data_IF_016251311690
#
_entry.id   IF_016251311690
#
_cell.length_a   1.000
_cell.length_b   1.000
_cell.length_c   1.000
_cell.angle_alpha   90.00
_cell.angle_beta   90.00
_cell.angle_gamma   90.00
#
_symmetry.space_group_name_H-M   'P 1'
#
loop_
_entity.id
_entity.type
_entity.pdbx_description
1 polymer ?
#
# COMPACT_ATOMS: atom_id res chain seq x y z
N UNK A 1 23.62 -57.14 -58.84
CA UNK A 1 23.01 -58.16 -58.01
C UNK A 1 22.44 -56.79 -56.83
N UNK A 2 20.98 -57.26 -56.47
CA UNK A 2 19.89 -56.56 -55.71
C UNK A 2 20.46 -55.73 -54.38
N UNK A 3 20.25 -55.40 -53.93
CA UNK A 3 18.58 -55.05 -53.31
C UNK A 3 18.22 -53.84 -52.55
N UNK A 4 16.90 -53.18 -53.09
CA UNK A 4 16.03 -52.27 -52.61
C UNK A 4 15.41 -53.05 -51.35
N UNK A 5 15.36 -52.34 -50.34
CA UNK A 5 14.28 -52.74 -49.11
C UNK A 5 14.29 -51.49 -48.02
N UNK A 6 13.92 -50.92 -47.08
CA UNK A 6 11.80 -51.30 -47.27
C UNK A 6 11.91 -49.86 -46.02
N UNK A 7 10.93 -49.19 -46.89
CA UNK A 7 10.32 -47.65 -46.21
C UNK A 7 8.77 -48.21 -45.37
N UNK A 8 8.40 -49.19 -44.25
CA UNK A 8 7.45 -48.72 -43.33
C UNK A 8 7.63 -49.26 -42.01
N UNK A 9 7.95 -48.80 -41.67
CA UNK A 9 8.14 -48.88 -40.05
C UNK A 9 7.85 -47.43 -39.46
N UNK A 10 6.96 -46.68 -39.81
CA UNK A 10 6.83 -44.86 -39.44
C UNK A 10 5.49 -44.92 -38.80
N UNK A 11 4.57 -46.01 -38.61
CA UNK A 11 2.87 -45.41 -38.18
C UNK A 11 2.58 -46.16 -36.78
N UNK A 12 2.92 -47.41 -36.36
CA UNK A 12 2.90 -47.51 -35.04
C UNK A 12 2.98 -46.78 -33.78
N UNK A 13 3.97 -45.70 -33.55
CA UNK A 13 4.88 -44.97 -32.57
C UNK A 13 3.97 -43.76 -32.50
N UNK A 14 2.99 -43.54 -33.12
CA UNK A 14 2.14 -42.16 -32.87
C UNK A 14 1.31 -41.74 -31.80
N UNK A 15 0.62 -43.32 -31.88
CA UNK A 15 -0.61 -43.88 -31.09
C UNK A 15 -0.65 -43.86 -29.80
N UNK A 16 0.65 -44.11 -29.14
CA UNK A 16 0.49 -44.79 -28.17
C UNK A 16 0.93 -43.45 -26.91
N UNK A 17 1.64 -41.86 -27.35
CA UNK A 17 1.88 -41.26 -27.16
C UNK A 17 1.53 -39.90 -26.62
N UNK A 18 -0.07 -40.10 -27.59
CA UNK A 18 -0.84 -38.94 -27.22
C UNK A 18 -1.69 -39.66 -25.87
N UNK A 19 -1.93 -40.69 -25.07
CA UNK A 19 -2.05 -40.93 -23.83
C UNK A 19 -1.44 -40.69 -22.75
N UNK A 20 -0.31 -40.63 -22.47
CA UNK A 20 0.64 -40.36 -21.77
C UNK A 20 0.94 -38.62 -21.17
N UNK A 21 0.71 -37.89 -22.50
CA UNK A 21 0.32 -36.41 -22.05
C UNK A 21 -1.12 -36.02 -21.09
N UNK A 22 -2.04 -36.53 -21.15
CA UNK A 22 -3.22 -36.06 -20.62
C UNK A 22 -3.11 -36.65 -18.94
N UNK A 23 -1.98 -38.23 -18.94
CA UNK A 23 -2.07 -37.75 -16.97
C UNK A 23 -1.18 -36.90 -16.42
N UNK A 24 -0.99 -35.81 -17.35
CA UNK A 24 -0.28 -34.52 -16.24
C UNK A 24 -1.83 -33.66 -15.93
N UNK A 25 -2.75 -33.34 -16.95
CA UNK A 25 -3.80 -32.79 -17.01
C UNK A 25 -4.58 -32.81 -15.92
N UNK A 26 -4.74 -33.99 -15.52
CA UNK A 26 -5.68 -34.71 -14.36
C UNK A 26 -4.96 -34.14 -12.59
N UNK A 27 -3.63 -34.17 -12.38
CA UNK A 27 -3.64 -33.75 -11.53
C UNK A 27 -3.81 -32.58 -10.97
N UNK A 28 -4.45 -31.56 -12.06
CA UNK A 28 -4.38 -30.19 -11.98
C UNK A 28 -6.20 -29.78 -11.18
N UNK A 29 -7.11 -31.03 -11.86
CA UNK A 29 -8.34 -30.54 -11.75
C UNK A 29 -8.66 -31.88 -10.79
N UNK A 30 -8.78 -31.35 -9.12
CA UNK A 30 -9.07 -32.21 -8.06
C UNK A 30 -10.51 -32.44 -8.09
N UNK A 31 -11.30 -34.01 -8.53
CA UNK A 31 -13.03 -34.03 -8.60
C UNK A 31 -13.02 -34.09 -6.98
N UNK A 32 -14.53 -33.35 -6.50
CA UNK A 32 -15.14 -33.07 -5.26
C UNK A 32 -15.73 -34.48 -5.23
N UNK A 33 -15.12 -35.27 -3.73
CA UNK A 33 -15.94 -36.45 -3.52
C UNK A 33 -17.63 -36.25 -3.62
N UNK A 34 -18.61 -36.71 -4.68
CA UNK A 34 -19.85 -36.79 -4.61
C UNK A 34 -20.73 -37.26 -3.52
N UNK A 35 -20.10 -38.35 -2.78
CA UNK A 35 -20.74 -38.73 -1.27
C UNK A 35 -20.90 -37.98 -0.22
N UNK A 36 -19.86 -36.58 -0.60
CA UNK A 36 -20.12 -35.58 1.02
C UNK A 36 -21.11 -34.94 0.93
N UNK A 37 -21.89 -34.59 1.92
CA UNK A 37 -23.03 -33.43 2.19
C UNK A 37 -22.32 -32.05 1.24
N UNK A 38 -21.04 -31.66 1.93
CA UNK A 38 -20.89 -30.85 1.18
C UNK A 38 -20.11 -30.16 -0.27
N UNK A 39 -20.55 -31.56 -1.08
CA UNK A 39 -20.01 -31.21 -2.18
C UNK A 39 -20.95 -30.58 -3.24
N UNK A 40 -22.01 -29.84 -3.16
CA UNK A 40 -22.72 -29.03 -3.67
C UNK A 40 -21.93 -27.28 -3.73
N UNK A 41 -21.51 -27.27 -2.64
CA UNK A 41 -21.06 -25.94 -1.74
C UNK A 41 -19.94 -25.82 -2.46
N UNK A 42 -18.71 -26.74 -1.95
CA UNK A 42 -17.63 -27.55 -2.58
C UNK A 42 -17.47 -26.87 -4.31
N UNK A 43 -18.45 -27.66 -4.60
CA UNK A 43 -18.52 -27.64 -6.02
C UNK A 43 -18.67 -26.24 -6.34
N UNK A 44 -19.63 -25.35 -6.08
CA UNK A 44 -19.96 -23.91 -6.14
C UNK A 44 -18.59 -22.62 -5.97
N UNK A 45 -18.08 -23.17 -5.36
CA UNK A 45 -16.73 -22.38 -4.49
C UNK A 45 -15.95 -22.55 -5.70
N UNK A 46 -15.46 -23.99 -6.08
CA UNK A 46 -14.41 -23.74 -7.08
C UNK A 46 -14.85 -23.46 -8.52
N UNK A 47 -16.38 -23.60 -8.83
CA UNK A 47 -16.49 -23.07 -10.38
C UNK A 47 -16.51 -21.79 -10.21
N UNK A 48 -16.88 -20.90 -9.12
CA UNK A 48 -16.65 -19.59 -8.83
C UNK A 48 -15.36 -18.93 -9.13
N UNK A 49 -14.10 -19.75 -8.65
CA UNK A 49 -12.87 -19.53 -8.20
C UNK A 49 -12.07 -20.44 -9.49
N UNK A 50 -12.40 -20.61 -10.16
CA UNK A 50 -11.44 -21.56 -10.97
C UNK A 50 -10.62 -20.60 -12.33
N UNK A 51 -11.35 -19.94 -12.23
CA UNK A 51 -10.82 -18.39 -13.28
C UNK A 51 -9.79 -17.48 -12.18
N UNK A 52 -8.84 -18.01 -12.72
CA UNK A 52 -7.10 -17.94 -11.93
C UNK A 52 -6.86 -16.61 -13.40
N UNK A 53 -6.36 -15.19 -12.84
CA UNK A 53 -5.89 -14.55 -13.74
C UNK A 53 -4.54 -14.91 -14.82
N UNK A 54 -4.86 -14.60 -16.28
CA UNK A 54 -4.29 -15.18 -16.91
C UNK A 54 -2.90 -14.23 -17.07
N UNK A 55 -1.46 -15.06 -17.10
CA UNK A 55 -0.24 -13.81 -17.65
C UNK A 55 -0.83 -12.46 -18.26
N UNK A 56 -1.32 -12.71 -19.43
CA UNK A 56 -1.79 -11.48 -19.68
C UNK A 56 -2.64 -10.54 -19.25
N UNK A 57 -3.62 -10.97 -18.53
CA UNK A 57 -4.32 -10.49 -17.66
C UNK A 57 -3.42 -8.86 -16.56
N UNK A 58 -2.25 -9.45 -16.24
CA UNK A 58 -1.49 -8.46 -15.71
C UNK A 58 -0.53 -7.40 -16.80
N UNK A 59 -0.94 -6.18 -16.13
CA UNK A 59 -0.21 -5.06 -16.62
C UNK A 59 1.13 -5.36 -17.06
N UNK A 60 1.29 -4.88 -18.57
CA UNK A 60 2.50 -4.68 -19.13
C UNK A 60 3.28 -3.87 -17.93
N UNK A 61 4.58 -3.96 -18.15
CA UNK A 61 5.27 -3.40 -17.75
C UNK A 61 5.67 -2.08 -17.93
N UNK A 62 5.76 -1.22 -17.15
CA UNK A 62 6.00 0.15 -17.33
C UNK A 62 6.94 0.68 -18.32
N UNK A 63 6.63 1.25 -19.14
CA UNK A 63 7.78 1.65 -20.59
C UNK A 63 8.58 3.01 -20.23
N UNK A 64 8.16 3.53 -19.11
CA UNK A 64 8.39 4.89 -18.52
C UNK A 64 9.78 4.66 -17.55
N UNK A 65 9.93 3.64 -17.27
CA UNK A 65 11.56 3.56 -16.29
C UNK A 65 12.48 4.31 -16.28
N UNK A 66 13.00 4.68 -15.32
CA UNK A 66 14.40 5.57 -15.66
C UNK A 66 15.35 5.07 -15.72
N UNK A 67 16.31 5.36 -16.34
CA UNK A 67 17.83 4.50 -17.29
C UNK A 67 18.77 4.12 -15.65
N UNK A 68 19.57 3.10 -15.71
CA UNK A 68 20.58 3.71 -14.75
C UNK A 68 21.19 5.04 -14.28
N UNK A 69 21.53 5.27 -15.52
CA UNK A 69 22.05 6.68 -15.68
C UNK A 69 22.07 7.45 -15.16
N UNK A 70 20.17 7.43 -15.07
CA UNK A 70 19.33 8.76 -14.42
C UNK A 70 19.17 8.24 -13.04
N UNK A 71 19.12 7.24 -12.47
CA UNK A 71 18.83 6.41 -11.02
C UNK A 71 20.71 7.06 -10.55
N UNK A 72 21.33 6.75 -11.02
CA UNK A 72 23.21 7.16 -10.45
C UNK A 72 23.03 8.60 -10.30
N UNK A 73 22.65 9.39 -11.52
CA UNK A 73 22.86 11.20 -11.18
C UNK A 73 21.88 11.34 -10.25
N UNK A 74 21.06 10.87 -10.24
CA UNK A 74 19.90 11.20 -8.55
C UNK A 74 20.62 10.81 -7.54
N UNK A 75 21.22 9.40 -7.39
CA UNK A 75 21.90 8.64 -6.04
C UNK A 75 23.09 10.23 -6.07
N UNK A 76 23.90 10.28 -6.97
CA UNK A 76 25.11 10.95 -6.54
C UNK A 76 24.58 12.71 -6.19
N UNK A 77 23.41 13.30 -6.45
CA UNK A 77 22.95 14.58 -6.48
C UNK A 77 22.36 14.56 -4.79
N UNK A 78 21.88 13.04 -4.34
CA UNK A 78 21.88 13.34 -2.98
C UNK A 78 22.14 13.37 -2.40
N UNK A 79 23.54 12.48 -2.36
CA UNK A 79 24.93 12.46 -1.49
C UNK A 79 25.33 13.75 -1.46
N UNK A 80 25.76 14.56 -2.44
CA UNK A 80 26.16 15.47 -2.27
C UNK A 80 25.56 16.79 -1.65
N UNK A 81 23.79 16.61 -1.71
CA UNK A 81 23.05 16.88 -0.81
C UNK A 81 23.16 17.15 0.70
N UNK A 82 23.26 15.72 1.05
CA UNK A 82 23.40 15.10 2.26
C UNK A 82 24.72 15.53 3.03
N UNK A 83 25.70 15.69 1.89
CA UNK A 83 27.02 15.95 2.66
C UNK A 83 27.09 17.71 2.71
N UNK A 84 26.14 18.68 1.89
CA UNK A 84 26.14 19.21 2.51
C UNK A 84 25.16 19.87 3.60
N UNK A 85 24.26 19.27 3.43
CA UNK A 85 23.46 19.31 5.21
C UNK A 85 23.81 19.16 6.31
N UNK A 86 24.76 17.97 6.32
CA UNK A 86 25.34 18.08 7.48
C UNK A 86 26.83 18.55 7.84
N UNK A 87 27.60 19.24 6.55
CA UNK A 87 28.09 20.57 7.22
C UNK A 87 27.29 21.98 7.53
N UNK A 88 26.29 22.18 7.34
CA UNK A 88 25.76 23.14 7.92
C UNK A 88 24.90 22.32 9.20
N UNK A 89 24.64 21.47 9.38
CA UNK A 89 24.08 21.11 10.82
C UNK A 89 25.10 21.22 11.78
N UNK A 90 26.33 20.77 11.54
CA UNK A 90 27.54 20.63 11.95
C UNK A 90 27.78 22.35 12.36
N UNK A 91 27.90 23.41 11.56
CA UNK A 91 27.90 24.44 12.18
C UNK A 91 27.58 25.49 12.82
N UNK A 92 26.11 24.87 13.16
CA UNK A 92 25.08 25.61 14.00
C UNK A 92 25.66 25.41 15.10
N UNK A 93 26.10 26.62 16.08
CA UNK A 93 26.41 26.62 17.29
C UNK A 93 25.46 26.08 18.19
N UNK A 94 25.23 25.13 18.90
CA UNK A 94 24.50 24.70 19.88
C UNK A 94 24.85 24.86 21.13
N UNK A 95 24.20 25.93 21.64
CA UNK A 95 24.32 26.60 23.09
C UNK A 95 23.38 25.61 24.15
N UNK A 96 22.89 25.16 23.80
CA UNK A 96 21.93 23.71 25.05
C UNK A 96 22.82 22.78 24.62
N UNK A 97 24.01 22.49 26.10
CA UNK A 97 24.18 21.54 26.32
C UNK A 97 23.20 20.43 27.40
N UNK A 98 22.14 20.86 28.13
CA UNK A 98 21.40 19.82 28.74
C UNK A 98 20.11 20.31 28.15
N UNK A 99 19.54 19.59 27.77
CA UNK A 99 17.89 19.39 26.91
C UNK A 99 17.28 19.21 28.13
N UNK A 100 17.85 18.07 28.86
CA UNK A 100 17.07 17.68 29.46
C UNK A 100 16.97 18.50 31.12
N UNK A 101 17.42 18.92 31.75
CA UNK A 101 18.35 20.13 32.41
C UNK A 101 17.15 21.32 32.11
N UNK A 102 17.11 21.87 31.11
CA UNK A 102 16.43 23.00 30.33
C UNK A 102 14.85 22.82 30.52
N UNK A 103 14.35 21.01 30.09
CA UNK A 103 12.91 21.22 30.19
C UNK A 103 12.51 21.01 31.56
N UNK A 104 13.37 20.25 32.45
CA UNK A 104 12.87 20.60 33.64
C UNK A 104 12.76 21.89 34.68
N UNK A 105 13.64 22.69 34.13
CA UNK A 105 13.83 24.35 34.31
C UNK A 105 12.32 24.91 34.15
N UNK A 106 12.09 24.58 33.45
CA UNK A 106 10.98 25.41 32.16
C UNK A 106 9.79 24.57 33.13
N UNK A 107 9.64 23.23 33.33
CA UNK A 107 8.42 22.93 33.79
C UNK A 107 8.85 23.57 35.20
N UNK A 108 9.61 23.39 35.82
CA UNK A 108 9.62 23.96 37.31
C UNK A 108 9.30 25.32 37.44
N UNK A 109 9.59 25.81 36.53
CA UNK A 109 9.21 27.96 36.65
C UNK A 109 7.76 27.99 36.02
N UNK A 110 7.23 26.78 35.05
CA UNK A 110 5.82 27.24 34.95
C UNK A 110 4.83 26.30 36.53
N UNK A 111 5.21 25.46 37.10
CA UNK A 111 4.83 24.82 37.94
C UNK A 111 4.84 25.99 39.10
N UNK A 112 6.12 26.57 39.38
CA UNK A 112 6.17 27.15 40.36
C UNK A 112 5.76 28.61 40.34
N UNK A 113 5.34 28.89 38.53
CA UNK A 113 4.08 30.37 38.39
C UNK A 113 2.76 29.92 39.08
N UNK A 114 2.27 29.95 40.44
CA UNK A 114 0.84 30.50 40.51
C UNK A 114 0.00 31.47 39.81
N UNK A 115 -0.83 30.82 38.98
CA UNK A 115 -1.68 31.52 37.96
C UNK A 115 -1.89 32.62 38.81
N UNK A 116 -1.38 34.07 38.55
CA UNK A 116 -2.10 35.06 38.89
C UNK A 116 -3.87 34.94 39.41
N UNK A 117 -4.39 35.16 40.50
CA UNK A 117 -5.77 35.33 40.33
C UNK A 117 -6.78 35.96 39.74
N UNK A 118 -5.96 36.77 39.46
CA UNK A 118 -6.77 37.51 37.66
C UNK A 118 -6.78 36.68 37.02
N UNK A 119 -6.20 36.15 36.70
CA UNK A 119 -5.89 34.51 35.50
C UNK A 119 -6.56 33.29 36.11
N UNK A 120 -6.70 33.30 37.20
CA UNK A 120 -7.62 31.96 37.26
C UNK A 120 -8.21 31.50 36.84
N UNK A 121 -8.89 31.10 35.40
CA UNK A 121 -10.00 30.70 35.28
C UNK A 121 -10.46 29.32 36.23
N UNK A 122 -11.84 29.29 36.61
CA UNK A 122 -12.25 28.37 37.17
C UNK A 122 -12.85 27.54 36.02
N UNK A 123 -13.19 25.72 36.04
CA UNK A 123 -13.55 25.16 35.69
C UNK A 123 -14.35 25.46 34.68
N UNK A 124 -15.80 26.39 34.90
CA UNK A 124 -16.46 26.63 34.70
C UNK A 124 -16.06 27.58 33.22
N UNK A 125 -15.07 28.53 33.58
CA UNK A 125 -14.71 29.10 33.01
C UNK A 125 -14.08 28.94 31.76
N UNK A 126 -13.34 27.40 31.95
CA UNK A 126 -12.66 26.79 30.60
C UNK A 126 -13.56 26.38 30.16
N UNK A 127 -14.54 25.65 30.31
CA UNK A 127 -15.83 24.80 29.48
C UNK A 127 -16.48 25.79 28.78
N UNK A 128 -16.78 27.22 29.41
CA UNK A 128 -17.66 28.41 28.80
C UNK A 128 -16.97 28.99 27.93
N UNK A 129 -15.49 28.73 27.84
CA UNK A 129 -14.72 29.23 26.42
C UNK A 129 -14.29 28.19 25.30
N UNK A 130 -14.78 26.73 25.90
CA UNK A 130 -14.29 26.06 24.68
C UNK A 130 -15.99 25.41 24.33
N UNK A 131 -17.12 25.85 24.57
CA UNK A 131 -18.27 25.97 24.33
C UNK A 131 -18.55 27.23 23.39
N UNK A 132 -17.82 28.46 23.68
CA UNK A 132 -17.67 29.22 22.25
C UNK A 132 -16.96 29.29 21.76
N UNK A 133 -16.08 28.30 21.91
CA UNK A 133 -14.74 27.93 20.61
C UNK A 133 -15.89 26.53 19.31
N UNK A 134 -16.53 25.78 19.94
CA UNK A 134 -17.65 24.92 19.36
C UNK A 134 -18.54 25.48 18.56
N UNK A 135 -19.01 26.25 19.55
CA UNK A 135 -19.88 27.62 18.57
C UNK A 135 -20.24 27.60 17.30
N UNK A 136 -18.76 28.46 17.38
CA UNK A 136 -17.94 29.30 16.12
C UNK A 136 -17.51 28.47 15.13
N UNK A 137 -17.28 26.99 15.33
CA UNK A 137 -16.80 25.77 14.40
C UNK A 137 -17.97 25.56 14.10
N UNK A 138 -19.32 25.63 14.25
CA UNK A 138 -20.67 25.36 14.08
C UNK A 138 -20.03 25.88 12.16
N UNK A 139 -20.42 25.35 10.89
CA UNK A 139 -19.98 25.56 9.87
C UNK A 139 -21.39 26.09 9.27
N UNK A 140 -21.39 27.38 8.89
CA UNK A 140 -22.48 27.96 8.27
C UNK A 140 -23.48 27.27 7.55
N UNK A 141 -24.94 27.03 7.47
CA UNK A 141 -25.74 26.08 6.69
C UNK A 141 -25.38 26.02 5.09
N UNK A 142 -25.43 25.30 4.39
CA UNK A 142 -24.97 25.32 3.07
C UNK A 142 -25.89 26.61 2.43
N UNK A 143 -25.00 27.31 1.68
CA UNK A 143 -25.74 28.29 0.80
C UNK A 143 -26.43 27.17 -0.08
N UNK A 144 -28.42 27.92 -0.27
CA UNK A 144 -28.99 27.33 -0.84
C UNK A 144 -28.24 27.46 -2.89
N UNK A 145 -27.89 26.66 -3.41
CA UNK A 145 -27.44 26.57 -4.82
C UNK A 145 -28.23 25.64 -5.79
N UNK A 146 -29.41 25.93 -5.80
CA UNK A 146 -30.56 26.08 -6.73
C UNK A 146 -32.07 27.23 -6.34
N UNK A 147 -31.34 28.66 -6.51
CA UNK A 147 -32.42 29.60 -6.96
C UNK A 147 -32.12 29.44 -8.60
N UNK A 148 -32.71 28.61 -9.92
CA UNK A 148 -32.46 29.09 -11.06
C UNK A 148 -33.70 29.69 -11.47
N UNK A 149 -33.32 31.51 -11.66
CA UNK A 149 -34.80 32.03 -11.88
C UNK A 149 -35.43 31.16 -12.79
N UNK A 150 -37.22 31.13 -13.09
CA UNK A 150 -37.74 30.96 -13.67
C UNK A 150 -37.83 32.35 -15.08
N UNK A 151 -37.37 31.66 -16.52
CA UNK A 151 -37.69 32.71 -17.58
C UNK A 151 -36.35 33.12 -18.03
#
# INVERSE_FOLDING_TARGET
>A
MNVIVGKKIGFAAMGLTALSLSACASAFAPETDARSPLAPEIQQLVDANRRYPRWEDFPKAPTDLPTSEAIASRVASLDSASAGLARERAAIPWTLEDPGGFAESVRSRVEASQPSPATARTVADVEAFAQRLRDRAVAPPPADRFRRPPG
#
